data_IF_628610280288
#
_entry.id   IF_628610280288
#
_cell.length_a   1.000
_cell.length_b   1.000
_cell.length_c   1.000
_cell.angle_alpha   90.00
_cell.angle_beta   90.00
_cell.angle_gamma   90.00
#
_symmetry.space_group_name_H-M   'P 1'
#
loop_
_entity.id
_entity.type
_entity.pdbx_description
1 polymer ?
#
# COMPACT_ATOMS: atom_id res chain seq x y z
N UNK A 1 -9.57 12.37 -9.55
CA UNK A 1 -8.09 11.27 -9.76
C UNK A 1 -8.01 10.38 -10.41
N UNK A 2 -6.97 10.16 -11.35
CA UNK A 2 -6.56 9.66 -12.18
C UNK A 2 -5.96 8.12 -11.29
N UNK A 3 -6.72 6.62 -11.42
CA UNK A 3 -5.60 5.64 -10.95
C UNK A 3 -5.63 4.91 -12.18
N UNK A 4 -4.13 3.94 -11.79
CA UNK A 4 -4.04 2.82 -12.95
C UNK A 4 -3.69 1.77 -11.70
N UNK A 5 -3.90 0.50 -12.71
CA UNK A 5 -2.96 -0.66 -11.29
C UNK A 5 -1.66 -0.94 -11.27
N UNK A 6 -1.03 -0.96 -10.44
CA UNK A 6 0.51 -1.08 -10.18
C UNK A 6 1.34 -2.43 -11.28
N UNK A 7 2.01 -2.37 -11.84
CA UNK A 7 3.44 -3.01 -13.31
C UNK A 7 4.26 -4.00 -12.48
N UNK A 8 4.63 -4.93 -12.03
CA UNK A 8 5.37 -5.76 -11.56
C UNK A 8 6.56 -5.08 -12.04
N UNK A 9 7.36 -5.15 -10.93
CA UNK A 9 8.90 -4.52 -11.21
C UNK A 9 8.81 -3.02 -10.89
N UNK A 10 7.52 -2.15 -10.61
CA UNK A 10 7.56 -0.89 -10.94
C UNK A 10 7.61 -0.53 -9.48
N UNK A 11 8.86 0.78 -9.75
CA UNK A 11 9.04 1.33 -8.03
C UNK A 11 7.82 2.66 -7.74
N UNK A 12 7.41 2.70 -6.42
CA UNK A 12 6.08 3.29 -6.11
C UNK A 12 6.53 4.18 -4.79
N UNK A 13 6.00 5.25 -4.68
CA UNK A 13 6.31 5.81 -3.63
C UNK A 13 4.91 6.08 -2.77
N UNK A 14 5.17 6.02 -1.27
CA UNK A 14 3.83 6.09 -0.52
C UNK A 14 3.39 7.91 -0.56
N UNK A 15 2.38 8.38 -0.97
CA UNK A 15 2.08 9.69 -0.90
C UNK A 15 0.65 9.91 -0.61
N UNK A 16 0.86 11.43 0.52
CA UNK A 16 -0.39 11.77 0.93
C UNK A 16 -1.52 12.50 -0.06
N UNK A 17 -2.62 11.76 -0.36
CA UNK A 17 -3.34 12.79 -1.34
C UNK A 17 -3.98 14.11 -0.28
N UNK A 18 -3.80 15.10 -1.76
CA UNK A 18 -4.67 15.97 -0.92
C UNK A 18 -6.20 16.00 -0.48
N UNK A 19 -7.18 14.47 -0.50
CA UNK A 19 -8.22 14.32 -0.03
C UNK A 19 -7.97 13.69 1.50
N UNK A 20 -6.77 13.35 1.68
CA UNK A 20 -6.23 13.05 3.13
C UNK A 20 -5.74 11.46 3.59
N UNK A 21 -5.92 11.12 2.45
CA UNK A 21 -5.78 9.44 1.90
C UNK A 21 -4.56 9.18 1.40
N UNK A 22 -3.72 8.59 2.68
CA UNK A 22 -2.47 7.99 1.97
C UNK A 22 -2.70 7.11 1.12
N UNK A 23 -1.95 7.06 -0.37
CA UNK A 23 -1.41 5.96 -1.09
C UNK A 23 -0.05 5.57 -2.03
N UNK A 24 -0.55 4.83 -2.67
CA UNK A 24 0.79 4.75 -3.64
C UNK A 24 0.72 5.80 -5.14
N UNK A 25 2.28 6.16 -5.21
CA UNK A 25 1.68 6.51 -6.86
C UNK A 25 3.61 6.69 -7.61
N UNK A 26 3.31 6.49 -8.72
CA UNK A 26 5.02 6.12 -8.96
C UNK A 26 5.53 7.46 -9.03
N UNK A 27 6.99 7.57 -8.75
CA UNK A 27 7.83 8.72 -8.74
C UNK A 27 8.04 10.17 -9.76
N UNK A 28 7.81 9.04 -10.66
CA UNK A 28 8.20 10.42 -12.18
C UNK A 28 6.92 10.82 -11.93
N UNK A 29 5.69 11.04 -11.39
CA UNK A 29 4.43 11.71 -11.23
C UNK A 29 4.84 12.33 -10.45
N UNK A 30 5.35 12.30 -9.18
CA UNK A 30 6.09 13.24 -8.33
C UNK A 30 7.29 14.16 -9.12
N UNK A 31 8.14 13.61 -9.10
CA UNK A 31 9.12 14.73 -10.27
C UNK A 31 8.49 15.38 -11.39
N UNK A 32 7.34 15.02 -11.92
CA UNK A 32 6.60 16.03 -13.11
C UNK A 32 6.20 17.26 -12.27
N UNK A 33 5.82 17.49 -10.78
CA UNK A 33 5.83 18.75 -10.13
C UNK A 33 7.14 19.42 -10.00
N UNK A 34 7.29 20.67 -11.04
CA UNK A 34 8.31 21.62 -10.71
C UNK A 34 8.33 22.02 -9.09
N UNK A 35 9.02 22.00 -8.58
CA UNK A 35 8.94 22.71 -7.12
C UNK A 35 8.80 24.23 -7.62
N UNK A 36 8.29 24.58 -8.18
CA UNK A 36 8.06 25.91 -8.69
C UNK A 36 7.42 26.98 -7.36
N UNK A 37 8.65 27.77 -6.60
CA UNK A 37 8.22 29.07 -5.85
C UNK A 37 7.72 29.98 -6.09
N UNK A 38 6.92 30.16 -5.74
CA UNK A 38 6.30 31.69 -5.91
C UNK A 38 4.82 32.09 -6.42
N UNK A 39 4.20 33.10 -7.03
CA UNK A 39 2.92 33.21 -7.46
C UNK A 39 2.49 32.97 -8.86
N UNK A 40 2.84 31.66 -9.07
CA UNK A 40 2.86 30.74 -10.45
C UNK A 40 2.24 29.61 -9.60
N UNK A 41 2.08 29.02 -8.46
CA UNK A 41 1.47 28.20 -7.89
C UNK A 41 0.09 28.03 -8.04
N UNK A 42 -0.41 28.92 -8.12
CA UNK A 42 -1.93 28.74 -8.10
C UNK A 42 -2.47 28.97 -9.07
N UNK A 43 -1.58 28.60 -10.75
CA UNK A 43 -1.96 28.50 -11.71
C UNK A 43 -1.92 26.75 -12.05
N UNK A 44 -0.74 26.07 -11.18
CA UNK A 44 -0.50 24.50 -11.16
C UNK A 44 -1.00 23.57 -10.52
N UNK A 45 -2.26 24.20 -9.97
CA UNK A 45 -3.28 22.98 -9.07
C UNK A 45 -4.14 21.53 -9.67
N UNK A 46 -3.60 21.44 -10.72
CA UNK A 46 -4.48 20.86 -12.08
C UNK A 46 -3.94 19.45 -11.61
N UNK A 47 -3.11 18.82 -11.54
CA UNK A 47 -2.26 17.46 -11.47
C UNK A 47 -2.35 16.91 -10.33
N UNK A 48 -3.31 16.52 -10.06
CA UNK A 48 -3.68 15.45 -8.92
C UNK A 48 -2.68 14.05 -9.37
N UNK A 49 -1.46 13.47 -8.87
CA UNK A 49 -0.29 12.74 -9.31
C UNK A 49 -1.81 11.15 -9.15
N UNK A 50 -1.38 10.72 -10.55
CA UNK A 50 -2.15 9.09 -10.47
C UNK A 50 -1.81 7.73 -9.49
N UNK A 51 -2.89 7.72 -8.80
CA UNK A 51 -3.15 6.63 -8.03
C UNK A 51 -2.53 5.26 -8.18
N UNK A 52 -1.78 4.58 -8.30
CA UNK A 52 -1.50 3.14 -8.04
C UNK A 52 -2.24 1.99 -6.78
N UNK A 53 -3.29 1.92 -7.82
CA UNK A 53 -4.01 0.67 -7.21
C UNK A 53 -3.21 -0.66 -7.05
N UNK A 54 -3.06 -1.30 -5.93
CA UNK A 54 -2.52 -2.37 -5.29
C UNK A 54 -3.51 -3.52 -5.17
N UNK A 55 -3.86 -4.24 -5.70
CA UNK A 55 -4.78 -5.83 -5.54
C UNK A 55 -4.26 -6.02 -3.89
N UNK A 56 -4.63 -6.70 -3.38
CA UNK A 56 -5.07 -7.73 -2.36
C UNK A 56 -4.39 -8.89 -2.65
N UNK A 57 -3.33 -9.44 -2.01
CA UNK A 57 -2.40 -10.80 -2.14
C UNK A 57 -1.13 -9.98 -2.98
N UNK A 58 -0.98 -9.22 -3.38
CA UNK A 58 -0.14 -8.31 -3.96
C UNK A 58 1.39 -8.32 -3.24
N UNK A 59 2.75 -8.54 -3.64
CA UNK A 59 3.87 -8.65 -2.82
C UNK A 59 4.62 -7.17 -3.19
N UNK A 60 4.85 -6.59 -2.26
CA UNK A 60 6.11 -5.08 -2.55
C UNK A 60 7.04 -5.64 -1.53
N UNK A 61 8.14 -4.87 -1.64
CA UNK A 61 9.26 -4.61 -1.29
C UNK A 61 9.44 -3.21 -0.64
N UNK A 62 9.09 -3.20 0.63
CA UNK A 62 9.12 -1.79 1.19
C UNK A 62 10.86 -1.41 1.74
N UNK A 63 10.71 -0.46 1.15
CA UNK A 63 12.29 0.35 1.50
C UNK A 63 12.02 1.59 2.48
N UNK A 64 13.27 1.96 2.71
CA UNK A 64 13.63 3.13 3.92
C UNK A 64 12.51 3.12 5.12
N UNK A 65 12.49 2.03 5.43
CA UNK A 65 11.37 1.95 7.05
C UNK A 65 12.01 2.90 7.93
N UNK A 66 10.92 3.75 8.63
CA UNK A 66 11.84 4.52 9.47
C UNK A 66 12.44 3.74 11.15
N UNK A 67 13.15 3.83 11.38
CA UNK A 67 13.77 3.50 12.16
C UNK A 67 12.74 3.04 14.03
N UNK A 68 12.21 4.00 13.47
CA UNK A 68 10.71 4.06 14.76
C UNK A 68 9.73 2.62 14.60
N UNK A 69 9.32 2.64 13.13
CA UNK A 69 8.61 1.18 12.81
C UNK A 69 9.70 -0.18 13.10
N UNK A 70 10.80 0.17 12.46
CA UNK A 70 12.06 -0.80 12.60
C UNK A 70 11.85 -1.16 13.99
N UNK A 71 12.13 -0.77 15.07
CA UNK A 71 12.24 -1.01 16.72
C UNK A 71 10.70 -1.27 16.94
N UNK A 72 9.60 -0.87 16.52
CA UNK A 72 8.37 -1.17 17.10
C UNK A 72 7.99 -2.30 16.74
N UNK A 73 8.15 -2.81 15.19
CA UNK A 73 7.77 -4.16 14.72
C UNK A 73 9.16 -4.75 14.42
N UNK A 74 10.28 -4.64 14.93
CA UNK A 74 10.98 -5.90 15.18
C UNK A 74 11.50 -6.06 13.54
N UNK A 75 11.62 -4.88 12.82
CA UNK A 75 11.45 -5.20 11.30
C UNK A 75 12.95 -4.83 10.49
N UNK A 76 13.26 -4.62 9.43
CA UNK A 76 14.79 -4.27 8.70
C UNK A 76 14.36 -3.57 8.07
N UNK A 77 15.23 -2.31 7.63
CA UNK A 77 15.11 -0.92 6.96
C UNK A 77 14.75 -1.41 5.11
N UNK A 78 14.54 -2.52 4.76
CA UNK A 78 13.65 -3.08 4.17
C UNK A 78 13.54 -4.42 4.17
N UNK A 79 11.62 -4.27 3.58
CA UNK A 79 11.10 -5.76 3.68
C UNK A 79 10.23 -6.03 2.80
N UNK A 80 9.78 -7.42 2.94
CA UNK A 80 8.86 -7.86 1.57
C UNK A 80 7.69 -7.77 2.19
N UNK A 81 6.90 -7.10 1.89
CA UNK A 81 5.08 -7.32 2.81
C UNK A 81 4.38 -7.72 1.82
N UNK A 82 3.27 -8.41 2.17
CA UNK A 82 1.97 -8.55 1.32
C UNK A 82 1.16 -7.77 1.65
N UNK A 83 0.30 -7.51 0.69
CA UNK A 83 -0.62 -6.28 0.39
C UNK A 83 -1.95 -6.70 1.19
N UNK A 84 -2.92 -6.51 2.24
CA UNK A 84 -4.12 -7.03 2.66
C UNK A 84 -4.87 -5.84 3.10
N UNK A 85 -6.21 -6.67 2.83
CA UNK A 85 -7.44 -5.75 3.45
C UNK A 85 -7.62 -6.38 4.42
N UNK A 86 -7.76 -5.48 5.51
CA UNK A 86 -8.31 -6.05 6.95
C UNK A 86 -9.83 -5.00 6.96
N UNK A 87 -10.82 -6.04 7.34
CA UNK A 87 -12.31 -6.18 7.77
C UNK A 87 -13.02 -5.23 6.89
N UNK A 88 -14.41 -5.51 6.84
CA UNK A 88 -15.33 -5.37 6.00
C UNK A 88 -16.49 -3.88 6.68
N UNK A 89 -16.05 -3.37 7.65
CA UNK A 89 -16.46 -2.71 8.37
C UNK A 89 -16.35 -0.99 7.50
N UNK A 90 -17.71 -0.31 7.72
CA UNK A 90 -18.20 0.69 6.72
C UNK A 90 -17.04 1.89 7.48
N UNK A 91 -16.08 2.23 6.87
CA UNK A 91 -15.95 3.81 7.26
C UNK A 91 -14.47 4.15 7.95
N UNK A 92 -13.74 2.57 7.56
CA UNK A 92 -12.23 2.62 8.01
C UNK A 92 -11.58 2.15 7.07
N UNK A 93 -9.92 2.77 6.85
CA UNK A 93 -8.79 2.05 6.21
C UNK A 93 -8.85 1.08 5.84
N UNK A 94 -9.17 0.47 4.79
CA UNK A 94 -9.12 -1.17 4.70
C UNK A 94 -7.96 -1.60 4.59
N UNK A 95 -6.58 -0.83 3.75
CA UNK A 95 -5.77 -1.04 2.98
C UNK A 95 -4.62 -1.39 4.21
N UNK A 96 -3.70 -2.40 4.33
CA UNK A 96 -2.58 -3.10 5.28
C UNK A 96 -1.62 -3.41 4.18
N UNK A 97 -0.82 -3.91 4.86
CA UNK A 97 0.64 -4.29 4.46
C UNK A 97 0.53 -5.34 5.90
N UNK A 98 1.76 -6.35 5.32
CA UNK A 98 1.40 -7.50 6.41
C UNK A 98 2.88 -8.01 6.34
N UNK A 99 3.77 -8.00 7.27
CA UNK A 99 5.21 -8.43 6.91
C UNK A 99 5.21 -9.60 7.28
N UNK A 100 6.94 -10.20 7.25
CA UNK A 100 7.27 -11.65 7.28
C UNK A 100 6.37 -12.42 8.31
N UNK A 101 6.55 -11.04 9.50
CA UNK A 101 6.64 -11.71 10.79
C UNK A 101 5.17 -11.69 11.36
N UNK A 102 4.64 -11.65 10.44
CA UNK A 102 2.91 -11.60 10.67
C UNK A 102 1.88 -10.46 11.08
N UNK A 103 3.22 -9.40 11.13
CA UNK A 103 2.40 -8.02 11.43
C UNK A 103 1.73 -7.39 10.57
N UNK A 104 0.56 -6.28 11.11
CA UNK A 104 0.16 -6.00 9.74
C UNK A 104 0.24 -4.15 10.50
N UNK A 105 0.39 -3.47 9.18
CA UNK A 105 0.39 -2.16 9.24
C UNK A 105 -0.71 -1.29 8.42
N UNK A 106 -1.56 -0.52 8.79
CA UNK A 106 -2.05 -0.16 8.15
C UNK A 106 -1.81 1.04 7.30
N UNK A 107 -2.19 0.86 6.26
CA UNK A 107 -1.11 2.02 4.80
C UNK A 107 -1.19 3.52 5.83
N UNK A 108 -2.43 4.24 6.29
CA UNK A 108 -2.07 5.28 6.55
C UNK A 108 -1.22 5.49 7.52
N UNK A 109 -0.79 4.36 8.30
CA UNK A 109 0.56 4.55 9.26
C UNK A 109 1.98 4.63 8.98
N UNK A 110 2.03 4.55 7.07
CA UNK A 110 2.95 4.57 6.98
C UNK A 110 3.27 6.03 6.26
N UNK A 111 4.57 5.84 6.37
CA UNK A 111 5.89 7.10 6.44
C UNK A 111 5.40 8.04 4.84
N UNK A 112 5.24 9.33 4.75
CA UNK A 112 5.09 9.84 3.24
C UNK A 112 6.49 9.77 2.68
N UNK A 113 7.03 9.91 1.22
CA UNK A 113 7.96 9.24 0.68
C UNK A 113 8.24 7.92 0.46
N UNK A 114 8.08 6.97 1.55
CA UNK A 114 8.21 5.57 1.45
C UNK A 114 8.19 4.84 0.55
N UNK A 115 9.43 4.63 0.19
CA UNK A 115 9.38 3.93 -0.94
C UNK A 115 8.89 2.17 -0.95
N UNK A 116 8.95 1.60 -2.13
CA UNK A 116 8.22 0.12 -2.28
C UNK A 116 8.23 -0.11 -3.74
N UNK A 117 8.55 -1.02 -4.12
CA UNK A 117 8.68 -1.70 -5.26
C UNK A 117 8.11 -2.68 -5.25
N UNK A 118 7.31 -2.71 -6.43
CA UNK A 118 5.93 -3.95 -6.45
C UNK A 118 6.95 -5.21 -6.99
N UNK A 119 6.72 -6.60 -6.61
CA UNK A 119 7.49 -7.62 -6.98
C UNK A 119 6.55 -8.70 -7.55
N UNK A 120 4.72 -8.65 -7.60
CA UNK A 120 4.32 -9.29 -7.92
C UNK A 120 2.97 -8.98 -7.45
N UNK A 121 2.09 -8.67 -8.71
CA UNK A 121 0.84 -8.46 -8.34
C UNK A 121 -0.28 -9.44 -7.49
N UNK A 122 -0.10 -10.52 -6.91
CA UNK A 122 -0.45 -11.58 -6.38
C UNK A 122 -1.80 -12.09 -7.29
N UNK A 123 -1.65 -12.99 -7.84
CA UNK A 123 -2.77 -13.87 -8.23
C UNK A 123 -2.87 -14.92 -7.62
N UNK A 124 -4.14 -15.09 -6.35
CA UNK A 124 -4.93 -15.50 -6.16
C UNK A 124 -6.14 -15.06 -5.46
N UNK A 125 -7.18 -14.99 -5.86
CA UNK A 125 -8.29 -15.14 -5.35
C UNK A 125 -8.44 -15.97 -3.63
N UNK A 126 -8.44 -15.47 -3.02
CA UNK A 126 -8.34 -16.37 -1.22
C UNK A 126 -9.84 -17.49 -1.44
N UNK A 127 -9.32 -18.31 -2.49
CA UNK A 127 -10.04 -19.69 -1.94
C UNK A 127 -10.51 -19.82 -0.47
N UNK A 128 -11.21 -19.36 -0.24
CA UNK A 128 -11.62 -19.84 1.33
C UNK A 128 -11.89 -21.31 1.19
N UNK A 129 -11.13 -21.82 2.15
CA UNK A 129 -11.25 -22.82 3.06
C UNK A 129 -12.19 -23.53 3.66
N UNK A 130 -13.48 -23.90 3.26
CA UNK A 130 -14.42 -24.21 4.53
C UNK A 130 -14.28 -25.79 4.58
N UNK A 131 -13.40 -25.54 5.81
CA UNK A 131 -12.64 -26.69 6.71
C UNK A 131 -14.37 -27.05 7.64
N UNK A 132 -15.03 -27.78 6.28
CA UNK A 132 -16.32 -28.65 7.92
C UNK A 132 -15.54 -29.56 8.02
N UNK A 133 -14.55 -30.23 9.09
CA UNK A 133 -14.40 -31.43 10.33
C UNK A 133 -15.62 -31.53 10.81
N UNK A 134 -16.09 -32.56 10.42
CA UNK A 134 -16.83 -33.85 11.39
C UNK A 134 -18.17 -33.52 11.99
N UNK A 135 -19.01 -33.78 12.00
CA UNK A 135 -20.02 -34.96 13.18
C UNK A 135 -21.05 -36.19 12.54
N UNK A 136 -20.24 -37.57 12.19
CA UNK A 136 -21.24 -38.15 13.64
C UNK A 136 -22.47 -38.23 13.57
N UNK A 137 -23.10 -39.70 13.55
CA UNK A 137 -23.83 -40.26 14.06
C UNK A 137 -25.20 -41.07 12.92
N UNK A 138 -25.23 -42.35 12.59
CA UNK A 138 -26.39 -43.02 13.34
C UNK A 138 -27.87 -42.57 13.47
N UNK A 139 -28.65 -43.67 12.33
CA UNK A 139 -29.46 -44.64 13.12
C UNK A 139 -29.50 -45.17 11.94
#
# INVERSE_FOLDING_TARGET
MRNRLAVEGEDLTVYRFPTGTLGFTAPAELEQRPEMRGWRSWFSLRQVPCAVCIPPGARLVLRDIPARLQSSLGIGTEEEVVFVQVGMDAGRHRDAIRFRNNQELLLQRLAEGQRARMVSLGGDMATVEETVTGIAGRV
#
